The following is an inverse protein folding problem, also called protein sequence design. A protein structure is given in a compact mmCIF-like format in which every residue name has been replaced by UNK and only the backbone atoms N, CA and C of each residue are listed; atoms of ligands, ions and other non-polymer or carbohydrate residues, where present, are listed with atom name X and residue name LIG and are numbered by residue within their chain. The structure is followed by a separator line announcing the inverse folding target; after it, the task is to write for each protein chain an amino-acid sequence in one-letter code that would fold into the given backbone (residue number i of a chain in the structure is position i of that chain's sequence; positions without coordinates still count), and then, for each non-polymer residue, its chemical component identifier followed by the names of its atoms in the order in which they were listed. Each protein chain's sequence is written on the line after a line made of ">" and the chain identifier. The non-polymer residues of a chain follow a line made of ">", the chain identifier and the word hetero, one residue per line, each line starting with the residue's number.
data_IF_164954958554
#
_entry.id   IF_164954958554
#
_cell.length_a   1.000
_cell.length_b   1.000
_cell.length_c   1.000
_cell.angle_alpha   90.00
_cell.angle_beta   90.00
_cell.angle_gamma   90.00
#
_symmetry.space_group_name_H-M   'P 1'
#
loop_
_entity.id
_entity.type
_entity.pdbx_description
1 polymer ?
#
# COMPACT_ATOMS: atom_id res chain seq x y z
N UNK A 1 -18.74 5.63 16.47
CA UNK A 1 -18.26 5.03 15.50
C UNK A 1 -18.76 4.78 14.32
N UNK A 2 -18.01 5.32 12.90
CA UNK A 2 -18.92 5.05 11.61
C UNK A 2 -18.10 3.57 11.31
N UNK A 3 -19.01 2.27 11.22
CA UNK A 3 -18.79 1.22 10.35
C UNK A 3 -18.30 1.43 9.14
N UNK A 4 -17.94 0.09 8.63
CA UNK A 4 -17.26 -0.10 7.17
C UNK A 4 -18.31 -0.32 6.55
N UNK A 5 -18.73 -0.20 5.21
CA UNK A 5 -19.08 -0.81 3.97
C UNK A 5 -18.70 -1.98 3.87
N UNK A 6 -19.51 -3.11 3.02
CA UNK A 6 -19.02 -4.05 2.68
C UNK A 6 -17.75 -3.99 1.59
N UNK A 7 -17.43 -2.91 0.98
CA UNK A 7 -17.02 -3.47 0.10
C UNK A 7 -15.13 -2.40 0.90
N UNK A 8 -15.23 -1.79 1.29
CA UNK A 8 -14.19 -1.38 2.47
C UNK A 8 -13.67 -2.34 3.40
N UNK A 9 -15.10 -2.94 3.92
CA UNK A 9 -14.17 -4.62 4.73
C UNK A 9 -13.34 -5.31 4.23
N UNK A 10 -13.93 -5.54 2.81
CA UNK A 10 -13.78 -6.94 1.98
C UNK A 10 -11.74 -6.53 1.24
N UNK A 11 -11.70 -4.81 1.82
CA UNK A 11 -10.04 -4.66 1.60
C UNK A 11 -9.55 -5.50 2.96
N UNK A 12 -9.77 -5.79 4.27
CA UNK A 12 -9.11 -6.23 5.16
C UNK A 12 -8.88 -8.20 5.09
N UNK A 13 -7.81 -8.53 5.56
CA UNK A 13 -7.81 -9.78 6.02
C UNK A 13 -8.80 -9.96 6.85
N UNK A 14 -9.09 -11.58 6.96
CA UNK A 14 -10.04 -12.19 7.71
C UNK A 14 -9.35 -12.02 9.12
N UNK A 15 -8.35 -12.48 9.42
CA UNK A 15 -7.14 -12.25 10.32
C UNK A 15 -7.27 -11.17 10.76
N UNK A 16 -6.82 -10.29 9.91
CA UNK A 16 -7.24 -8.82 10.78
C UNK A 16 -7.99 -8.51 11.38
N UNK A 17 -9.34 -8.70 10.43
CA UNK A 17 -10.72 -8.25 11.28
C UNK A 17 -10.94 -9.08 12.35
N UNK A 18 -10.30 -10.61 12.36
CA UNK A 18 -10.73 -11.17 13.97
C UNK A 18 -9.73 -10.41 15.25
N UNK A 19 -8.48 -10.01 14.57
CA UNK A 19 -7.18 -9.39 15.57
C UNK A 19 -7.98 -8.37 16.23
N UNK A 20 -8.79 -6.95 15.51
CA UNK A 20 -9.36 -5.66 15.57
C UNK A 20 -10.65 -6.31 16.17
N UNK A 21 -11.42 -7.26 16.08
CA UNK A 21 -12.80 -7.63 16.84
C UNK A 21 -12.44 -8.30 18.06
N UNK A 22 -11.34 -8.82 18.26
CA UNK A 22 -11.10 -9.58 19.52
C UNK A 22 -10.85 -8.55 20.67
N UNK A 23 -9.54 -8.07 20.31
CA UNK A 23 -9.18 -6.50 20.57
C UNK A 23 -8.87 -5.27 20.30
N UNK A 24 -10.12 -3.93 21.10
CA UNK A 24 -9.98 -2.95 20.77
C UNK A 24 -8.88 -2.24 20.20
N UNK A 25 -7.69 -2.22 21.66
CA UNK A 25 -6.35 -1.66 21.50
C UNK A 25 -5.74 -2.42 20.44
N UNK A 26 -5.47 -3.44 20.00
CA UNK A 26 -4.65 -4.19 19.31
C UNK A 26 -3.77 -3.32 18.46
N UNK A 27 -2.59 -3.24 18.23
CA UNK A 27 -1.78 -2.97 17.25
C UNK A 27 -0.79 -3.75 16.67
N UNK A 28 -1.14 -3.48 15.26
CA UNK A 28 -1.08 -4.86 14.50
C UNK A 28 -0.06 -4.00 13.41
N UNK A 29 1.53 -5.08 13.30
CA UNK A 29 1.96 -4.52 11.80
C UNK A 29 0.87 -4.57 10.54
N UNK A 30 0.43 -4.15 9.07
CA UNK A 30 0.10 -4.18 8.27
C UNK A 30 0.83 -4.11 6.75
N UNK A 31 0.56 -4.83 6.08
CA UNK A 31 0.60 -4.36 4.51
C UNK A 31 -0.12 -4.22 3.99
N UNK A 32 -0.13 -2.50 3.25
CA UNK A 32 -1.39 -1.63 2.50
C UNK A 32 -0.85 -1.90 1.21
N UNK A 33 -1.65 -2.90 0.43
CA UNK A 33 -1.40 -2.67 -1.09
C UNK A 33 -2.43 -1.94 -2.11
N UNK A 34 -1.60 -1.17 -2.80
CA UNK A 34 -2.28 -0.12 -3.75
C UNK A 34 -2.61 -0.65 -4.81
N UNK A 35 -3.28 0.13 -5.86
CA UNK A 35 -4.00 -0.49 -6.93
C UNK A 35 -2.54 -1.00 -8.31
N UNK A 36 -2.32 -1.78 -8.39
CA UNK A 36 -1.40 -2.04 -9.64
C UNK A 36 -0.74 -1.67 -10.32
N UNK A 37 0.54 -0.80 -10.45
CA UNK A 37 1.55 -0.57 -11.27
C UNK A 37 0.96 -0.92 -13.12
N UNK A 38 0.21 -2.22 -13.39
CA UNK A 38 -0.03 -2.80 -14.18
C UNK A 38 -0.14 -1.67 -15.99
N UNK A 39 -1.29 -0.87 -15.24
CA UNK A 39 -1.30 0.37 -16.47
C UNK A 39 0.21 1.59 -16.45
N UNK A 40 0.94 1.66 -15.35
CA UNK A 40 2.21 2.38 -15.92
C UNK A 40 3.33 1.44 -16.16
N UNK A 41 3.55 0.28 -16.21
CA UNK A 41 4.41 -0.88 -16.98
C UNK A 41 3.78 -0.26 -18.87
N UNK A 42 2.48 -0.95 -18.72
CA UNK A 42 1.88 -0.44 -20.50
C UNK A 42 2.48 0.69 -20.87
N UNK A 43 1.95 1.84 -20.22
CA UNK A 43 2.51 3.21 -20.61
C UNK A 43 4.08 3.63 -21.26
N UNK A 44 5.15 3.19 -20.12
CA UNK A 44 6.42 2.91 -20.16
C UNK A 44 6.95 2.03 -20.98
N UNK A 45 6.39 0.82 -21.84
CA UNK A 45 6.70 0.07 -22.74
C UNK A 45 6.56 0.80 -24.24
N UNK A 46 4.79 1.36 -23.89
CA UNK A 46 4.43 1.46 -25.31
C UNK A 46 5.19 2.96 -25.59
N UNK A 47 6.11 3.59 -24.84
CA UNK A 47 7.28 5.04 -24.91
C UNK A 47 8.46 4.43 -25.17
N UNK A 48 8.83 3.10 -24.59
CA UNK A 48 10.28 2.59 -24.92
C UNK A 48 10.36 2.00 -26.10
N UNK A 49 9.22 1.18 -26.39
CA UNK A 49 9.10 0.81 -27.88
C UNK A 49 9.49 1.54 -28.94
N UNK A 50 8.80 2.89 -28.86
CA UNK A 50 8.64 3.90 -29.90
C UNK A 50 10.02 4.40 -30.00
N UNK A 51 10.69 4.80 -29.31
CA UNK A 51 12.22 4.98 -28.97
C UNK A 51 13.23 4.20 -29.50
N UNK A 52 14.30 4.76 -30.42
CA UNK A 52 15.65 3.87 -30.25
C UNK A 52 16.59 4.15 -29.50
N UNK A 53 15.99 3.00 -28.27
CA UNK A 53 16.80 3.58 -26.70
C UNK A 53 17.62 2.33 -26.76
N UNK A 54 18.74 1.96 -25.92
CA UNK A 54 19.28 0.82 -25.94
C UNK A 54 19.14 0.34 -24.73
N UNK A 55 19.00 -1.04 -24.45
CA UNK A 55 18.38 -1.70 -23.64
C UNK A 55 18.88 -1.39 -21.66
N UNK A 56 20.05 -0.56 -21.42
CA UNK A 56 19.95 0.15 -20.34
C UNK A 56 18.85 1.26 -20.23
N UNK A 57 18.82 2.12 -21.17
CA UNK A 57 17.92 3.27 -21.55
C UNK A 57 16.61 2.74 -21.39
N UNK A 58 16.57 1.56 -21.59
CA UNK A 58 14.79 1.14 -21.42
C UNK A 58 14.46 0.90 -20.02
N UNK A 59 15.31 0.20 -19.53
CA UNK A 59 15.25 -0.59 -18.10
C UNK A 59 14.91 1.26 -17.59
N UNK A 60 16.04 1.87 -17.11
CA UNK A 60 15.81 3.09 -16.45
C UNK A 60 14.56 3.75 -16.95
N UNK A 61 14.34 3.83 -17.97
CA UNK A 61 12.63 4.17 -18.48
C UNK A 61 11.41 3.53 -17.85
N UNK A 62 11.74 2.26 -17.73
CA UNK A 62 10.62 1.58 -17.17
C UNK A 62 10.96 1.95 -15.59
N UNK A 63 12.22 1.88 -14.81
CA UNK A 63 11.85 2.01 -13.48
C UNK A 63 11.50 3.50 -13.11
N UNK A 64 11.70 4.43 -14.15
CA UNK A 64 11.50 5.64 -13.34
C UNK A 64 9.83 6.29 -13.28
N UNK A 65 9.61 5.45 -14.42
CA UNK A 65 7.82 5.37 -14.45
C UNK A 65 7.07 4.88 -13.50
N UNK A 66 7.84 3.33 -13.01
CA UNK A 66 7.16 2.99 -12.26
C UNK A 66 7.30 3.75 -10.83
N UNK A 67 8.76 3.92 -10.02
CA UNK A 67 8.64 4.85 -9.01
C UNK A 67 7.91 6.09 -8.75
N UNK A 68 7.32 6.86 -10.30
CA UNK A 68 7.12 7.90 -10.37
C UNK A 68 5.85 7.84 -10.24
N UNK A 69 4.81 6.68 -10.51
CA UNK A 69 3.29 6.14 -10.42
C UNK A 69 3.07 5.73 -9.16
N UNK A 70 4.23 5.22 -8.54
CA UNK A 70 4.22 4.73 -7.14
C UNK A 70 3.39 5.54 -6.40
N UNK A 71 5.10 7.09 -6.39
CA UNK A 71 5.02 7.93 -5.61
C UNK A 71 3.43 9.11 -6.21
N UNK A 72 2.72 8.68 -6.87
CA UNK A 72 1.60 9.35 -6.95
C UNK A 72 0.73 8.55 -6.59
N UNK A 73 0.49 6.97 -6.55
CA UNK A 73 -0.46 6.00 -6.35
C UNK A 73 -0.25 5.83 -4.74
N UNK A 74 0.66 6.39 -3.87
CA UNK A 74 1.03 6.60 -2.65
C UNK A 74 0.45 7.69 -1.76
N UNK A 75 0.36 8.55 -2.75
CA UNK A 75 -0.19 10.03 -1.89
C UNK A 75 -0.96 10.13 -0.99
N UNK A 76 -1.95 9.86 -1.16
CA UNK A 76 -3.39 9.27 -0.12
C UNK A 76 -2.91 8.74 0.59
N UNK A 77 -2.37 7.30 1.01
CA UNK A 77 -1.52 6.98 2.06
C UNK A 77 -0.87 7.86 2.86
N UNK A 78 0.10 8.14 2.35
CA UNK A 78 0.85 9.06 2.70
C UNK A 78 0.62 10.56 3.55
N UNK A 79 -0.31 11.26 3.26
CA UNK A 79 -1.22 11.96 3.71
C UNK A 79 -2.15 11.77 4.58
N UNK A 80 -3.00 10.51 4.54
CA UNK A 80 -3.07 10.32 5.67
C UNK A 80 -2.56 9.87 6.68
N UNK A 81 -1.13 9.29 6.97
CA UNK A 81 -0.34 8.79 7.76
C UNK A 81 0.35 9.99 8.54
N UNK A 82 0.41 11.43 7.50
CA UNK A 82 1.12 12.33 7.74
C UNK A 82 -0.32 12.96 9.24
N UNK A 83 -1.47 13.38 8.96
CA UNK A 83 -2.37 13.08 9.88
C UNK A 83 -2.61 12.17 11.12
N UNK A 84 -1.86 11.39 11.22
CA UNK A 84 -2.44 10.58 12.17
C UNK A 84 -1.14 9.76 12.85
N UNK A 85 -0.22 10.63 12.92
CA UNK A 85 1.36 10.23 13.28
C UNK A 85 1.17 9.42 14.92
N UNK A 86 0.15 9.78 15.19
CA UNK A 86 -0.01 9.25 16.48
C UNK A 86 -0.51 7.34 16.84
N UNK A 87 -0.77 7.14 15.68
CA UNK A 87 -1.71 5.52 15.34
C UNK A 87 -0.76 4.52 14.71
N UNK A 88 0.64 5.01 14.72
CA UNK A 88 1.46 3.92 14.50
C UNK A 88 2.69 4.10 14.88
N UNK A 89 3.70 3.20 14.74
CA UNK A 89 5.27 3.68 15.80
C UNK A 89 6.48 3.54 13.77
N UNK A 90 6.01 3.18 12.82
CA UNK A 90 6.96 3.28 11.70
C UNK A 90 5.85 2.94 10.37
N UNK A 91 6.43 3.45 8.90
CA UNK A 91 6.25 3.38 7.94
C UNK A 91 7.08 2.81 6.69
N UNK A 92 6.75 2.25 5.82
CA UNK A 92 8.00 1.87 4.82
C UNK A 92 6.89 1.86 3.59
N UNK A 93 7.76 2.75 2.34
CA UNK A 93 6.94 2.75 0.96
C UNK A 93 7.70 1.88 0.18
N UNK A 94 7.15 1.27 -0.04
CA UNK A 94 7.64 -0.13 -1.03
C UNK A 94 7.29 0.09 -2.65
N UNK A 95 8.55 0.85 -3.24
CA UNK A 95 7.74 1.65 -4.79
C UNK A 95 7.58 0.33 -5.79
N UNK A 96 8.36 -1.12 -6.06
CA UNK A 96 8.85 -1.97 -6.55
C UNK A 96 6.81 -2.66 -6.19
N UNK A 97 6.65 -2.93 -5.55
CA UNK A 97 5.28 -3.83 -5.25
C UNK A 97 4.06 -2.82 -5.10
N UNK A 98 4.00 -1.62 -4.69
CA UNK A 98 3.22 -0.57 -4.81
C UNK A 98 2.29 -0.56 -3.69
N UNK A 99 2.85 -0.73 -2.81
CA UNK A 99 2.70 -0.99 -1.41
C UNK A 99 3.23 -0.25 -0.06
N UNK A 100 2.43 -0.32 0.83
CA UNK A 100 3.35 0.32 2.17
C UNK A 100 3.22 -0.55 3.29
N UNK A 101 4.20 -0.68 4.06
CA UNK A 101 4.21 -1.44 5.44
C UNK A 101 4.10 -0.45 6.41
N UNK A 102 3.28 -0.48 7.67
CA UNK A 102 2.84 0.25 8.70
C UNK A 102 3.08 -0.54 9.92
N UNK A 103 3.65 -0.31 10.75
CA UNK A 103 4.24 -1.17 12.11
C UNK A 103 3.32 -0.39 13.01
N UNK A 104 3.21 -0.98 14.12
CA UNK A 104 1.92 -1.02 15.26
C UNK A 104 0.78 -0.16 15.26
N UNK A 105 0.17 -0.30 13.82
CA UNK A 105 -1.07 0.68 13.55
C UNK A 105 -2.37 0.28 14.52
N UNK A 106 -2.80 0.87 14.96
CA UNK A 106 -3.79 1.10 15.32
C UNK A 106 -5.51 0.88 14.77
N UNK A 107 -6.21 0.00 15.03
CA UNK A 107 -7.66 -0.40 14.61
C UNK A 107 -8.24 1.17 14.00
N UNK A 108 -7.84 2.00 14.41
CA UNK A 108 -8.81 3.47 14.11
C UNK A 108 -8.24 3.93 12.61
N UNK A 109 -6.58 3.81 12.69
CA UNK A 109 -5.81 3.91 11.31
C UNK A 109 -5.97 2.85 10.75
N UNK A 110 -6.32 1.08 10.48
CA UNK A 110 -6.95 0.32 9.71
C UNK A 110 -7.61 0.68 9.03
N UNK A 111 -8.82 1.54 9.55
CA UNK A 111 -10.11 1.52 9.30
C UNK A 111 -9.94 2.61 8.28
N UNK A 112 -9.56 3.74 8.62
CA UNK A 112 -9.17 5.24 7.69
C UNK A 112 -8.86 4.76 6.02
N UNK A 113 -7.40 4.02 6.14
CA UNK A 113 -6.52 3.07 4.92
C UNK A 113 -7.71 2.14 4.89
N UNK A 114 -8.54 1.48 5.00
CA UNK A 114 -9.55 0.66 3.99
C UNK A 114 -10.56 1.43 3.87
N UNK A 115 -11.17 2.65 3.35
CA UNK A 115 -11.77 4.19 3.15
C UNK A 115 -10.84 4.99 1.59
N UNK A 116 -10.08 4.60 1.95
CA UNK A 116 -9.22 5.67 0.77
C UNK A 116 -9.54 4.44 -0.92
N UNK A 117 -9.62 4.77 -1.51
CA UNK A 117 -10.32 4.45 -2.71
C UNK A 117 -8.91 3.42 -3.39
N UNK A 118 -7.72 4.14 -3.23
CA UNK A 118 -6.15 3.76 -3.85
C UNK A 118 -6.36 2.57 -3.00
N UNK A 119 -6.39 2.09 -2.00
CA UNK A 119 -6.16 1.21 -1.14
C UNK A 119 -6.87 -0.33 -1.99
N UNK A 120 -6.45 -1.43 -2.30
CA UNK A 120 -6.52 -2.75 -2.51
C UNK A 120 -6.94 -3.66 -1.47
N UNK A 121 -6.24 -3.63 -0.89
CA UNK A 121 -5.79 -4.74 0.05
C UNK A 121 -5.10 -4.29 1.14
N UNK A 122 -5.53 -4.97 2.53
CA UNK A 122 -4.88 -4.50 4.00
C UNK A 122 -4.66 -5.89 4.72
N UNK A 123 -3.45 -6.73 4.51
CA UNK A 123 -2.76 -7.54 5.53
C UNK A 123 -2.20 -7.23 6.63
N UNK A 124 -2.24 -8.60 7.50
CA UNK A 124 -1.38 -8.21 8.61
C UNK A 124 -0.14 -8.79 7.80
N UNK A 125 1.26 -7.93 8.76
CA UNK A 125 2.29 -8.25 7.87
C UNK A 125 3.06 -9.62 8.93
N UNK A 126 2.90 -10.69 8.41
CA UNK A 126 3.79 -11.75 9.02
C UNK A 126 5.16 -11.82 8.64
N UNK A 127 5.44 -11.79 10.32
CA UNK A 127 6.77 -11.76 10.62
C UNK A 127 7.08 -13.49 10.78
N UNK A 128 8.02 -13.97 9.81
CA UNK A 128 8.61 -15.19 9.68
C UNK A 128 9.94 -15.12 10.30
N UNK A 129 10.24 -16.24 11.89
CA UNK A 129 11.20 -16.14 12.37
C UNK A 129 12.13 -17.06 11.70
N UNK A 130 13.28 -16.49 11.01
CA UNK A 130 14.65 -17.43 10.41
C UNK A 130 15.43 -18.17 11.67
N UNK A 131 15.41 -19.23 10.77
CA UNK A 131 15.43 -20.65 11.86
C UNK A 131 16.85 -20.94 11.96
#
# INVERSE_FOLDING_TARGET
>A
MASLSGAEESKLSAELLHAMRSDAEVRVDIMVQLTSPSEAVQASRDHADAADMSRTERVSCVAESLQSFAAHAQQPVKDLLAQRSGLFSGSEFLWISNSVAVKGAHRELVLALARLDAVKKIDEEQVFPVQ
#
